data_IF_939040894819
#
_entry.id   IF_939040894819
#
_cell.length_a   1.000
_cell.length_b   1.000
_cell.length_c   1.000
_cell.angle_alpha   90.00
_cell.angle_beta   90.00
_cell.angle_gamma   90.00
#
_symmetry.space_group_name_H-M   'P 1'
#
loop_
_entity.id
_entity.type
_entity.pdbx_description
1 polymer ?
#
# COMPACT_ATOMS: atom_id res chain seq x y z
N UNK A 1 9.24 21.78 -10.30
CA UNK A 1 9.09 20.50 -10.61
C UNK A 1 8.19 20.53 -12.00
N UNK A 2 8.75 19.65 -12.95
CA UNK A 2 8.58 18.93 -13.94
C UNK A 2 7.67 18.20 -14.64
N UNK A 3 6.67 17.80 -13.81
CA UNK A 3 5.60 17.01 -13.90
C UNK A 3 4.18 17.56 -13.18
N UNK A 4 3.18 17.34 -13.74
CA UNK A 4 1.96 18.02 -12.77
C UNK A 4 1.68 16.43 -12.04
N UNK A 5 1.49 16.71 -10.35
CA UNK A 5 0.90 15.57 -9.53
C UNK A 5 -0.53 15.42 -10.03
N UNK A 6 -0.96 14.47 -10.37
CA UNK A 6 -2.82 13.93 -10.93
C UNK A 6 -2.57 12.66 -9.45
N UNK A 7 -3.32 13.49 -8.57
CA UNK A 7 -3.46 13.12 -7.61
C UNK A 7 -4.07 11.55 -7.54
N UNK A 8 -5.24 11.69 -8.44
CA UNK A 8 -5.95 10.49 -8.59
C UNK A 8 -6.00 9.21 -9.69
N UNK A 9 -4.78 9.73 -10.76
CA UNK A 9 -3.86 8.52 -11.40
C UNK A 9 -2.77 8.16 -10.27
N UNK A 10 -2.01 8.75 -9.40
CA UNK A 10 -0.86 8.83 -8.56
C UNK A 10 -1.68 7.44 -7.01
N UNK A 11 -2.67 7.59 -7.32
CA UNK A 11 -3.32 7.25 -5.97
C UNK A 11 -3.39 5.55 -6.37
N UNK A 12 -3.74 5.38 -7.60
CA UNK A 12 -4.09 3.98 -7.78
C UNK A 12 -2.75 3.37 -8.20
N UNK A 13 -1.75 4.30 -8.52
CA UNK A 13 -0.73 3.15 -8.97
C UNK A 13 0.32 2.81 -7.43
N UNK A 14 0.14 4.18 -6.39
CA UNK A 14 0.38 3.44 -5.01
C UNK A 14 -0.35 2.31 -4.59
N UNK A 15 -1.82 2.40 -4.48
CA UNK A 15 -2.42 1.04 -4.12
C UNK A 15 -2.19 -0.10 -5.08
N UNK A 16 -1.91 -0.63 -6.23
CA UNK A 16 -1.85 -1.26 -6.91
C UNK A 16 -0.04 -1.84 -6.45
N UNK A 17 0.80 -0.87 -6.54
CA UNK A 17 2.04 -1.32 -5.84
C UNK A 17 2.30 -2.09 -4.61
N UNK A 18 1.48 -1.21 -3.45
CA UNK A 18 0.84 -1.69 -2.40
C UNK A 18 0.74 -3.07 -2.47
N UNK A 19 -0.55 -3.44 -2.58
CA UNK A 19 -1.29 -4.42 -3.18
C UNK A 19 -0.17 -5.37 -3.91
N UNK A 20 0.79 -5.34 -4.72
CA UNK A 20 1.89 -6.06 -5.52
C UNK A 20 2.75 -7.28 -4.49
N UNK A 21 2.92 -5.67 -3.63
CA UNK A 21 4.29 -5.71 -2.20
C UNK A 21 3.83 -6.71 -1.72
N UNK A 22 2.65 -7.08 -0.95
CA UNK A 22 2.24 -8.01 -0.07
C UNK A 22 1.67 -9.28 -0.48
N UNK A 23 1.20 -9.56 -1.59
CA UNK A 23 1.31 -10.62 -2.38
C UNK A 23 2.61 -11.41 -2.81
N UNK A 24 3.98 -10.34 -3.15
CA UNK A 24 4.90 -11.00 -2.99
C UNK A 24 5.97 -11.52 -1.35
N UNK A 25 4.84 -11.07 -0.37
CA UNK A 25 5.18 -11.56 1.30
C UNK A 25 6.26 -10.69 1.78
N UNK A 26 6.36 -9.10 0.85
CA UNK A 26 6.86 -8.11 1.69
C UNK A 26 5.91 -7.34 2.73
N UNK A 27 6.81 -6.83 3.73
CA UNK A 27 6.09 -6.25 4.82
C UNK A 27 5.71 -4.88 4.70
N UNK A 28 4.30 -4.36 4.01
CA UNK A 28 3.82 -3.21 3.37
C UNK A 28 3.60 -2.14 4.56
N UNK A 29 3.88 -2.67 5.54
CA UNK A 29 3.07 -1.67 7.29
C UNK A 29 4.71 -1.64 7.94
N UNK A 30 4.50 -0.41 8.59
CA UNK A 30 5.19 -0.35 9.87
C UNK A 30 5.64 -0.64 11.18
N UNK A 31 4.31 -1.65 10.91
CA UNK A 31 4.11 -2.51 12.30
C UNK A 31 4.78 -3.41 12.75
N UNK A 32 5.74 -3.60 14.15
CA UNK A 32 6.29 -4.93 14.34
C UNK A 32 5.39 -5.77 14.64
N UNK A 33 4.54 -5.79 15.29
CA UNK A 33 3.42 -7.06 15.70
C UNK A 33 2.40 -7.27 14.35
N UNK A 34 2.41 -8.96 14.21
CA UNK A 34 2.02 -9.11 12.63
C UNK A 34 0.14 -8.66 12.99
N UNK A 35 -0.29 -9.09 14.21
CA UNK A 35 -2.08 -8.33 14.28
C UNK A 35 -1.72 -7.15 13.63
N UNK A 36 -1.54 -6.19 14.18
CA UNK A 36 -1.24 -4.67 13.58
C UNK A 36 -1.13 -4.41 12.33
N UNK A 37 -0.25 -5.63 11.89
CA UNK A 37 -0.18 -5.65 10.27
C UNK A 37 -0.69 -5.97 9.17
N UNK A 38 -1.99 -7.03 10.16
CA UNK A 38 -2.93 -8.15 8.95
C UNK A 38 -4.20 -6.93 9.32
N UNK A 39 -4.48 -6.41 10.31
CA UNK A 39 -5.61 -5.50 10.15
C UNK A 39 -5.32 -4.39 9.93
N UNK A 40 -4.05 -3.42 9.14
CA UNK A 40 -3.99 -2.52 8.55
C UNK A 40 -3.86 -2.94 7.06
N UNK A 41 -3.31 -4.42 7.08
CA UNK A 41 -3.96 -4.93 5.50
C UNK A 41 -5.40 -4.59 4.77
N UNK A 42 -6.25 -5.47 6.31
CA UNK A 42 -7.28 -5.80 5.54
C UNK A 42 -8.37 -4.21 5.28
N UNK A 43 -8.03 -3.44 5.96
CA UNK A 43 -8.42 -2.13 6.28
C UNK A 43 -8.04 -1.14 4.75
N UNK A 44 -6.78 -2.20 4.25
CA UNK A 44 -6.51 -1.53 3.05
C UNK A 44 -6.87 -2.42 1.48
N UNK A 45 -7.54 -3.35 2.23
CA UNK A 45 -7.88 -4.19 1.09
C UNK A 45 -9.68 -4.60 0.84
N UNK A 46 -10.42 -4.48 2.02
CA UNK A 46 -11.99 -4.26 1.50
C UNK A 46 -12.35 -2.80 0.98
#
# INVERSE_FOLDING_TARGET
MKYQQLENLESGWKWKYLVKKHREGERITRHLENSAAEDAVDELLN
#
